data_IF_774772513014
#
_entry.id   IF_774772513014
#
_cell.length_a   1.000
_cell.length_b   1.000
_cell.length_c   1.000
_cell.angle_alpha   90.00
_cell.angle_beta   90.00
_cell.angle_gamma   90.00
#
_symmetry.space_group_name_H-M   'P 1'
#
loop_
_entity.id
_entity.type
_entity.pdbx_description
1 polymer ?
#
# COMPACT_ATOMS: atom_id res chain seq x y z
N UNK A 1 -54.51 -3.11 -48.03
CA UNK A 1 -54.86 -4.06 -48.65
C UNK A 1 -53.36 -5.13 -48.71
N UNK A 2 -53.28 -6.00 -48.19
CA UNK A 2 -52.46 -7.05 -48.95
C UNK A 2 -51.74 -7.99 -50.15
N UNK A 3 -50.57 -7.61 -50.81
CA UNK A 3 -50.56 -8.52 -51.41
C UNK A 3 -48.69 -9.16 -50.91
N UNK A 4 -48.76 -10.29 -50.70
CA UNK A 4 -47.41 -10.83 -50.86
C UNK A 4 -46.75 -11.32 -51.99
N UNK A 5 -45.24 -11.19 -51.94
CA UNK A 5 -44.73 -12.14 -53.23
C UNK A 5 -43.32 -12.53 -52.71
N UNK A 6 -43.45 -13.60 -51.85
CA UNK A 6 -42.09 -14.72 -51.86
C UNK A 6 -41.47 -14.46 -53.37
N UNK A 7 -40.15 -15.63 -53.68
CA UNK A 7 -39.36 -15.76 -54.18
C UNK A 7 -38.49 -15.04 -54.36
N UNK A 8 -36.90 -15.19 -54.68
CA UNK A 8 -36.21 -16.58 -54.59
C UNK A 8 -35.00 -15.93 -53.98
N UNK A 9 -34.51 -17.38 -53.29
CA UNK A 9 -32.97 -17.22 -52.97
C UNK A 9 -31.56 -17.09 -54.15
N UNK A 10 -31.04 -15.94 -53.07
CA UNK A 10 -29.26 -15.83 -53.72
C UNK A 10 -28.65 -15.93 -52.18
N UNK A 11 -27.77 -17.41 -52.00
CA UNK A 11 -26.91 -17.42 -50.71
C UNK A 11 -25.42 -16.85 -51.37
N UNK A 12 -25.24 -15.58 -51.25
CA UNK A 12 -23.25 -15.16 -51.23
C UNK A 12 -22.90 -15.30 -49.96
N UNK A 13 -22.40 -16.58 -49.88
CA UNK A 13 -21.28 -16.41 -49.00
C UNK A 13 -20.05 -15.57 -48.77
N UNK A 14 -20.12 -14.58 -48.44
CA UNK A 14 -19.28 -13.05 -48.50
C UNK A 14 -18.18 -13.73 -46.74
N UNK A 15 -17.60 -14.43 -47.03
CA UNK A 15 -16.61 -14.68 -45.69
C UNK A 15 -15.66 -13.74 -45.82
N UNK A 16 -15.71 -12.52 -45.23
CA UNK A 16 -14.94 -11.48 -44.31
C UNK A 16 -14.13 -11.86 -43.08
N UNK A 17 -13.15 -12.23 -43.29
CA UNK A 17 -12.18 -12.29 -42.11
C UNK A 17 -11.97 -10.58 -41.51
N UNK A 18 -12.89 -10.68 -40.76
CA UNK A 18 -12.57 -9.25 -39.91
C UNK A 18 -11.46 -9.93 -38.90
N UNK A 19 -9.95 -9.19 -39.27
CA UNK A 19 -8.93 -9.35 -38.32
C UNK A 19 -8.92 -8.86 -37.27
N UNK A 20 -9.29 -8.99 -36.18
CA UNK A 20 -9.14 -8.86 -34.76
C UNK A 20 -7.92 -8.37 -34.60
N UNK A 21 -7.29 -7.46 -34.68
CA UNK A 21 -5.79 -6.99 -34.34
C UNK A 21 -6.05 -6.99 -32.99
N UNK A 22 -6.18 -7.93 -31.90
CA UNK A 22 -5.26 -8.03 -30.31
C UNK A 22 -4.41 -7.11 -30.23
N UNK A 23 -4.32 -5.86 -30.29
CA UNK A 23 -3.23 -5.17 -29.81
C UNK A 23 -3.16 -5.71 -28.27
N UNK A 24 -2.34 -6.86 -28.04
CA UNK A 24 -1.89 -7.19 -26.97
C UNK A 24 -1.06 -6.07 -26.23
N UNK A 25 -1.63 -5.29 -25.58
CA UNK A 25 0.04 -4.39 -24.80
C UNK A 25 0.32 -5.58 -23.75
N UNK A 26 1.60 -5.81 -24.34
CA UNK A 26 2.80 -6.46 -23.54
C UNK A 26 2.99 -5.56 -22.14
N UNK A 27 2.04 -5.79 -21.32
CA UNK A 27 2.76 -5.35 -19.92
C UNK A 27 4.08 -5.87 -19.67
N UNK A 28 5.03 -4.38 -19.76
CA UNK A 28 6.63 -4.74 -19.61
C UNK A 28 6.97 -4.73 -17.89
N UNK A 29 6.24 -5.97 -17.46
CA UNK A 29 6.96 -6.18 -16.22
C UNK A 29 7.46 -7.51 -16.68
N UNK A 30 8.51 -7.24 -17.04
CA UNK A 30 9.92 -8.35 -16.87
C UNK A 30 9.66 -8.57 -15.59
N UNK A 31 9.45 -9.07 -14.52
CA UNK A 31 9.84 -9.92 -13.90
C UNK A 31 10.81 -11.17 -14.03
N UNK A 32 12.31 -11.20 -14.28
CA UNK A 32 12.77 -11.35 -14.53
C UNK A 32 13.09 -11.83 -13.13
N UNK A 33 13.53 -12.95 -13.03
CA UNK A 33 14.57 -13.42 -11.81
C UNK A 33 15.66 -13.16 -11.08
N UNK A 34 15.86 -12.34 -12.09
CA UNK A 34 17.54 -11.75 -11.70
C UNK A 34 17.02 -9.86 -12.18
N UNK A 35 16.06 -9.61 -12.33
CA UNK A 35 16.09 -8.16 -12.16
C UNK A 35 16.74 -7.43 -11.74
N UNK A 36 17.43 -6.31 -11.23
CA UNK A 36 17.69 -5.31 -10.45
C UNK A 36 16.66 -4.68 -9.98
N UNK A 37 16.63 -4.86 -8.64
CA UNK A 37 15.40 -3.68 -8.17
C UNK A 37 15.55 -2.26 -8.94
N UNK A 38 14.49 -1.37 -9.25
CA UNK A 38 14.43 -0.20 -9.45
C UNK A 38 15.51 0.71 -8.87
N UNK A 39 15.57 1.99 -9.20
CA UNK A 39 16.58 2.90 -8.17
C UNK A 39 15.54 3.84 -7.08
N UNK A 40 13.93 3.75 -7.78
CA UNK A 40 13.07 4.27 -7.52
C UNK A 40 11.83 3.76 -7.79
N UNK A 41 10.20 4.55 -6.84
CA UNK A 41 9.39 4.17 -7.53
C UNK A 41 8.52 2.50 -6.40
N UNK A 42 9.66 2.97 -6.13
CA UNK A 42 9.40 1.52 -4.32
C UNK A 42 8.85 1.83 -3.40
N UNK A 43 7.76 0.86 -2.68
CA UNK A 43 7.10 1.93 -1.72
C UNK A 43 7.95 1.93 -0.19
N UNK A 44 7.55 2.84 0.35
CA UNK A 44 8.22 3.32 1.68
C UNK A 44 6.98 2.12 2.66
N UNK A 45 7.58 1.21 3.43
CA UNK A 45 7.40 0.35 4.50
C UNK A 45 6.61 0.97 5.53
N UNK A 46 5.93 0.95 6.40
CA UNK A 46 6.08 1.32 7.87
C UNK A 46 6.29 -0.15 8.69
N UNK A 47 6.71 0.16 9.60
CA UNK A 47 6.99 -1.36 10.33
C UNK A 47 6.68 -0.63 11.60
N UNK A 48 5.61 -1.81 12.59
CA UNK A 48 5.48 -1.63 13.77
C UNK A 48 6.97 -2.66 14.60
N UNK A 49 7.85 -1.95 15.37
CA UNK A 49 9.17 -2.84 15.78
C UNK A 49 8.65 -3.18 17.14
N UNK A 50 7.75 -3.07 18.09
CA UNK A 50 7.32 -3.49 19.18
C UNK A 50 6.70 -2.43 20.24
N UNK A 51 6.59 -2.83 21.39
CA UNK A 51 5.55 -2.07 22.45
C UNK A 51 6.33 -2.10 23.75
N UNK A 52 6.45 -0.97 24.62
CA UNK A 52 6.67 -0.68 25.71
C UNK A 52 6.25 -0.76 27.04
N UNK A 53 6.11 -1.57 27.86
CA UNK A 53 5.01 -1.34 29.04
C UNK A 53 5.81 -0.11 29.78
N UNK A 54 5.54 0.68 30.17
CA UNK A 54 5.36 2.02 31.08
C UNK A 54 5.44 1.87 32.46
N UNK A 55 6.33 2.04 32.88
CA UNK A 55 6.18 2.23 34.74
C UNK A 55 4.33 2.81 35.39
N UNK A 56 4.31 3.86 34.61
CA UNK A 56 2.86 4.53 35.08
C UNK A 56 2.21 3.61 34.37
N UNK A 57 1.87 3.11 33.83
CA UNK A 57 0.67 1.74 33.10
C UNK A 57 0.38 1.89 32.04
N UNK A 58 1.26 2.67 30.94
CA UNK A 58 0.74 3.26 29.76
C UNK A 58 1.85 2.09 29.01
N UNK A 59 1.10 2.53 27.40
CA UNK A 59 2.20 2.04 26.75
C UNK A 59 2.38 2.35 25.38
N UNK A 60 3.88 2.43 25.01
CA UNK A 60 4.42 3.24 24.17
C UNK A 60 4.68 2.11 22.99
N UNK A 61 4.34 2.61 21.83
CA UNK A 61 4.31 1.10 20.38
C UNK A 61 5.64 1.92 19.94
N UNK A 62 6.70 1.21 19.42
CA UNK A 62 7.61 2.26 18.17
C UNK A 62 7.03 2.05 16.98
N UNK A 63 7.26 2.39 15.85
CA UNK A 63 7.58 2.66 14.51
C UNK A 63 8.54 3.04 13.90
N UNK A 64 9.27 1.99 12.33
CA UNK A 64 10.08 2.33 12.09
C UNK A 64 9.33 2.11 10.55
N UNK A 65 10.50 2.10 9.47
CA UNK A 65 10.39 2.44 8.19
C UNK A 65 11.46 1.51 7.56
N UNK A 66 11.04 0.97 6.27
CA UNK A 66 11.87 0.83 4.96
C UNK A 66 11.87 1.42 4.22
N UNK A 67 12.83 2.76 3.28
CA UNK A 67 12.73 2.79 2.16
C UNK A 67 13.79 2.21 1.56
N UNK A 68 13.36 1.34 0.19
CA UNK A 68 13.99 0.67 -0.71
C UNK A 68 14.54 1.64 -1.75
N UNK A 69 14.03 2.74 -2.26
CA UNK A 69 14.56 3.40 -2.77
C UNK A 69 15.73 4.05 -2.49
N UNK A 70 16.90 4.41 -3.59
CA UNK A 70 18.18 4.78 -3.69
C UNK A 70 18.40 6.33 -2.65
N UNK A 71 17.31 6.80 -3.16
CA UNK A 71 17.04 8.75 -2.60
C UNK A 71 16.37 8.51 -1.31
N UNK A 72 16.48 9.72 -0.32
CA UNK A 72 15.00 9.87 0.07
C UNK A 72 13.90 10.31 -0.13
N UNK A 73 12.23 10.30 0.29
CA UNK A 73 11.13 10.63 -0.25
C UNK A 73 10.26 11.69 0.80
N UNK A 74 9.81 12.69 0.27
CA UNK A 74 8.98 13.80 1.74
C UNK A 74 7.50 13.14 1.38
N UNK A 75 6.95 12.82 2.34
CA UNK A 75 5.19 12.38 2.02
C UNK A 75 4.84 13.31 3.33
N UNK A 76 4.13 14.57 3.24
CA UNK A 76 3.43 15.35 4.49
C UNK A 76 2.42 14.64 5.05
N UNK A 77 2.26 14.67 6.29
CA UNK A 77 0.98 14.23 6.54
C UNK A 77 -0.61 14.47 6.15
N UNK A 78 -1.36 13.29 5.52
CA UNK A 78 -2.52 13.63 5.50
C UNK A 78 -2.92 12.29 4.70
N UNK A 79 -3.72 12.36 3.07
CA UNK A 79 -4.45 11.27 2.91
C UNK A 79 -3.17 10.00 2.62
N UNK A 80 -1.76 10.19 2.29
CA UNK A 80 -1.09 9.41 1.74
C UNK A 80 0.05 9.19 3.09
N UNK A 81 -0.33 9.90 4.14
CA UNK A 81 0.76 9.13 5.19
C UNK A 81 -0.45 9.93 6.72
N UNK A 82 -1.00 8.95 7.47
CA UNK A 82 -1.60 8.92 8.62
C UNK A 82 -2.07 8.43 9.20
N UNK A 83 -2.17 8.68 10.87
CA UNK A 83 -2.60 7.48 11.82
C UNK A 83 -4.03 7.73 12.51
N UNK A 84 -4.42 6.63 12.00
CA UNK A 84 -5.46 5.99 12.89
C UNK A 84 -5.56 5.82 14.01
N UNK A 85 -5.78 5.78 15.39
CA UNK A 85 -7.44 6.49 15.26
C UNK A 85 -6.53 8.28 15.27
N UNK A 86 -7.32 9.05 14.80
CA UNK A 86 -6.76 10.72 14.09
C UNK A 86 -6.67 10.93 15.36
N UNK A 87 -6.66 10.93 16.69
CA UNK A 87 -6.25 11.44 17.52
C UNK A 87 -4.66 11.26 18.24
N UNK A 88 -4.11 10.15 17.24
CA UNK A 88 -2.79 9.89 17.61
C UNK A 88 -1.82 10.77 16.16
N UNK A 89 -2.57 11.36 15.11
CA UNK A 89 -2.14 11.54 14.28
C UNK A 89 -0.95 13.01 14.07
N UNK A 90 -0.38 13.31 13.14
CA UNK A 90 0.43 14.54 13.40
C UNK A 90 1.77 14.17 13.87
N UNK A 91 2.18 13.03 14.09
CA UNK A 91 3.48 12.84 15.11
C UNK A 91 4.34 12.20 14.54
N UNK A 92 3.96 11.16 13.05
CA UNK A 92 5.02 10.51 12.33
C UNK A 92 5.68 10.92 11.50
N UNK A 93 6.62 10.39 10.79
CA UNK A 93 7.84 10.99 10.03
C UNK A 93 6.79 11.60 8.67
N UNK A 94 7.41 12.99 8.06
CA UNK A 94 7.12 13.34 6.82
C UNK A 94 8.19 13.45 5.44
N UNK A 95 9.36 13.12 6.22
CA UNK A 95 11.03 12.59 5.45
C UNK A 95 11.18 11.55 5.55
N UNK A 96 11.78 10.51 4.91
CA UNK A 96 11.93 9.42 4.44
C UNK A 96 13.21 8.89 3.87
N UNK A 97 14.38 9.05 5.02
CA UNK A 97 15.85 8.85 4.20
C UNK A 97 15.85 6.88 3.88
N UNK A 98 16.66 7.02 2.72
CA UNK A 98 16.96 5.81 2.17
C UNK A 98 17.00 4.98 3.39
N UNK A 99 17.42 3.55 3.08
CA UNK A 99 17.35 2.44 3.80
C UNK A 99 16.38 1.87 5.03
N UNK A 100 16.86 2.00 5.93
CA UNK A 100 16.23 1.63 7.54
C UNK A 100 16.59 2.47 8.39
N UNK A 101 15.62 2.97 9.11
CA UNK A 101 15.05 3.94 10.42
C UNK A 101 14.19 2.97 10.73
N UNK A 102 15.28 2.98 12.45
CA UNK A 102 14.61 2.56 13.50
C UNK A 102 14.13 3.41 14.34
N UNK A 103 12.47 3.03 15.26
CA UNK A 103 12.71 4.15 16.31
C UNK A 103 12.25 5.51 15.89
N UNK A 104 11.70 5.65 14.54
CA UNK A 104 11.37 6.55 14.03
C UNK A 104 10.26 7.47 14.47
N UNK A 105 9.10 7.15 15.23
CA UNK A 105 8.58 7.80 16.29
C UNK A 105 7.37 6.98 17.10
N UNK A 106 7.13 6.83 18.29
CA UNK A 106 6.37 6.15 18.90
C UNK A 106 4.60 6.76 19.43
N UNK A 107 4.07 6.15 19.84
CA UNK A 107 2.29 6.51 20.05
C UNK A 107 2.46 5.73 21.10
N UNK A 108 2.16 6.65 22.96
CA UNK A 108 1.64 6.36 23.90
C UNK A 108 0.48 6.40 23.70
N UNK A 109 -0.17 5.55 24.50
CA UNK A 109 -1.73 4.55 24.50
C UNK A 109 -1.90 4.84 25.82
N UNK A 110 -2.78 5.71 26.84
CA UNK A 110 -2.79 5.68 28.04
C UNK A 110 -3.42 4.73 28.45
N UNK A 111 -2.98 4.10 29.93
CA UNK A 111 -3.87 2.96 30.30
C UNK A 111 -5.20 2.85 30.19
N UNK A 112 -5.61 3.98 30.65
CA UNK A 112 -7.31 3.86 29.92
C UNK A 112 -7.84 3.07 28.83
N UNK A 113 -6.85 2.81 28.06
CA UNK A 113 -7.48 2.64 26.53
C UNK A 113 -6.59 1.64 25.85
N UNK A 114 -7.81 0.63 26.05
CA UNK A 114 -7.25 -1.24 26.20
C UNK A 114 -7.44 -1.73 24.88
N UNK A 115 -6.72 -2.85 24.37
CA UNK A 115 -7.24 -3.86 23.10
C UNK A 115 -7.67 -2.71 21.82
N UNK A 116 -6.93 -1.38 21.79
CA UNK A 116 -6.83 -0.47 20.39
C UNK A 116 -5.73 -0.68 19.31
N UNK A 117 -5.98 -0.70 18.29
CA UNK A 117 -4.78 -0.88 17.09
C UNK A 117 -4.71 0.74 16.99
N UNK A 118 -3.55 1.28 17.04
CA UNK A 118 -2.86 2.29 16.56
C UNK A 118 -2.48 2.01 14.94
N UNK A 119 -2.87 2.72 13.93
CA UNK A 119 -2.55 2.09 12.71
C UNK A 119 -2.03 3.26 11.88
N UNK A 120 -0.83 2.93 11.50
CA UNK A 120 0.21 4.03 10.43
C UNK A 120 -0.52 3.23 8.85
N UNK A 121 -0.71 3.80 8.02
CA UNK A 121 -0.50 3.91 6.81
C UNK A 121 0.00 5.01 6.00
N UNK A 122 0.87 4.64 4.65
CA UNK A 122 1.90 5.28 3.92
C UNK A 122 0.96 4.77 2.57
N UNK A 123 0.69 5.83 1.34
CA UNK A 123 0.88 5.21 0.13
C UNK A 123 2.08 6.47 -0.67
N UNK A 124 2.69 4.92 -1.35
CA UNK A 124 3.49 5.88 -2.33
C UNK A 124 3.27 5.69 -3.89
N UNK A 125 3.35 6.44 -5.12
CA UNK A 125 2.73 6.95 -6.10
C UNK A 125 1.10 6.48 -6.10
N UNK A 126 0.81 5.42 -7.14
CA UNK A 126 -0.56 5.09 -7.38
C UNK A 126 -0.76 3.17 -6.84
N UNK A 127 0.27 3.52 -5.96
CA UNK A 127 0.21 1.93 -5.05
C UNK A 127 -0.67 1.73 -3.97
N UNK A 128 -1.55 1.18 -3.70
CA UNK A 128 -2.19 0.57 -2.26
C UNK A 128 -1.54 1.15 -1.43
N UNK A 129 -1.79 1.79 -0.36
CA UNK A 129 -1.58 2.00 0.89
C UNK A 129 -0.99 0.66 1.98
N UNK A 130 0.65 1.18 2.13
CA UNK A 130 0.81 -0.24 3.27
C UNK A 130 0.46 0.20 4.67
N UNK A 131 0.10 -0.28 5.12
CA UNK A 131 -0.58 -0.10 6.50
C UNK A 131 0.01 -1.12 7.54
N UNK A 132 0.36 -0.50 8.89
CA UNK A 132 0.78 -1.93 9.68
C UNK A 132 0.18 -1.10 11.35
N UNK A 133 -0.56 -2.28 11.73
CA UNK A 133 -1.40 -2.20 13.25
C UNK A 133 -0.32 -1.92 14.31
N UNK A 134 -0.23 -1.44 15.44
CA UNK A 134 0.78 -1.55 16.50
C UNK A 134 -0.75 -1.75 17.85
N UNK A 135 -0.26 -2.79 18.56
CA UNK A 135 -0.95 -2.79 19.60
C UNK A 135 -0.08 -3.28 20.77
N UNK A 136 -0.47 -2.94 22.00
CA UNK A 136 -0.01 -4.38 23.04
C UNK A 136 -0.44 -5.67 22.85
N UNK A 137 0.61 -5.98 22.16
CA UNK A 137 0.04 -7.46 21.84
C UNK A 137 1.16 -8.73 22.02
N UNK A 138 1.69 -9.93 21.96
CA UNK A 138 2.30 -11.05 22.41
C UNK A 138 3.82 -10.39 23.42
N UNK A 139 4.16 -10.84 24.13
CA UNK A 139 5.23 -10.68 24.83
C UNK A 139 6.96 -10.71 23.75
N UNK A 140 6.59 -11.23 22.73
CA UNK A 140 7.47 -11.55 22.32
C UNK A 140 8.01 -10.07 20.98
N UNK A 141 6.97 -9.02 21.45
CA UNK A 141 7.60 -7.86 20.40
C UNK A 141 7.17 -7.30 21.45
N UNK A 142 7.24 -7.02 23.27
CA UNK A 142 7.63 -6.80 24.18
C UNK A 142 9.22 -5.98 23.70
N UNK A 143 9.40 -4.86 23.78
CA UNK A 143 10.76 -4.28 23.89
C UNK A 143 11.52 -3.98 25.22
N UNK A 144 12.67 -4.99 26.13
CA UNK A 144 13.18 -4.08 26.93
C UNK A 144 13.45 -2.88 27.36
#
# INVERSE_FOLDING_TARGET
MRIQTKLLAVVLIGLVPFATSLVQAQSSENNRFLSLSPPEGLPIIPVMEGWIANPDGTTSISFGIINRNDEAMDIPVGENNFIEPARYDGIQLTHFAAGRTVGAFAVTIPASETDIDVVWSIKTGDSDPLTVPGRRGASAYELD
#
